data_IF_594293087716
#
_entry.id   IF_594293087716
#
_cell.length_a   1.000
_cell.length_b   1.000
_cell.length_c   1.000
_cell.angle_alpha   90.00
_cell.angle_beta   90.00
_cell.angle_gamma   90.00
#
_symmetry.space_group_name_H-M   'P 1'
#
loop_
_entity.id
_entity.type
_entity.pdbx_description
1 polymer ?
#
# COMPACT_ATOMS: atom_id res chain seq x y z
N UNK A 1 -8.94 5.32 8.66
CA UNK A 1 -8.44 5.58 7.43
C UNK A 1 -7.93 6.62 7.46
N UNK A 2 -7.54 5.47 6.10
CA UNK A 2 -6.16 6.73 5.29
C UNK A 2 -6.60 7.24 4.14
N UNK A 3 -6.15 8.17 3.24
CA UNK A 3 -6.25 8.06 1.86
C UNK A 3 -4.53 8.15 1.48
N UNK A 4 -4.28 7.26 0.52
CA UNK A 4 -3.36 7.24 -0.41
C UNK A 4 -3.06 7.78 -2.01
N UNK A 5 -2.83 8.99 -1.85
CA UNK A 5 -2.94 9.73 -3.08
C UNK A 5 -1.47 9.25 -3.71
N UNK A 6 -1.36 8.93 -5.49
CA UNK A 6 -0.58 8.40 -6.24
C UNK A 6 -0.45 9.50 -6.89
N UNK A 7 -1.74 9.83 -7.72
CA UNK A 7 -1.04 10.63 -8.30
C UNK A 7 -2.79 11.89 -8.23
N UNK A 8 -2.95 13.08 -9.51
CA UNK A 8 -4.50 13.63 -9.28
C UNK A 8 -5.51 13.00 -9.87
N UNK A 9 -5.70 11.61 -10.15
CA UNK A 9 -6.68 10.88 -10.60
C UNK A 9 -6.85 9.69 -9.61
N UNK A 10 -5.80 8.88 -9.24
CA UNK A 10 -5.36 7.85 -8.78
C UNK A 10 -5.79 8.00 -6.70
N UNK A 11 -6.66 7.94 -6.17
CA UNK A 11 -6.70 7.69 -5.16
C UNK A 11 -7.17 6.47 -4.16
N UNK A 12 -6.07 6.00 -2.70
CA UNK A 12 -6.40 4.57 -2.42
C UNK A 12 -7.40 4.67 -0.44
N UNK A 13 -8.09 5.06 -0.56
CA UNK A 13 -8.88 4.96 0.75
C UNK A 13 -9.18 3.64 1.27
N UNK A 14 -7.82 3.35 2.55
CA UNK A 14 -7.80 1.85 3.34
C UNK A 14 -7.97 2.14 4.54
N UNK A 15 -8.38 1.17 5.67
CA UNK A 15 -8.14 1.23 6.50
C UNK A 15 -6.57 1.03 7.19
N UNK A 16 -5.88 1.97 8.24
CA UNK A 16 -4.39 1.79 8.87
C UNK A 16 -4.64 0.71 8.54
N UNK A 17 -4.82 0.02 9.47
CA UNK A 17 -4.13 -1.84 9.97
C UNK A 17 -4.21 -2.36 8.00
N UNK A 18 -4.79 -2.10 7.27
CA UNK A 18 -4.11 -3.01 5.85
C UNK A 18 -3.27 -2.58 5.31
N UNK A 19 -2.84 -0.97 5.15
CA UNK A 19 -1.83 -0.13 4.78
C UNK A 19 -1.19 -0.59 5.55
N UNK A 20 -0.57 -0.53 7.51
CA UNK A 20 -0.03 -1.03 7.83
C UNK A 20 0.87 -2.40 7.59
N UNK A 21 -0.28 -3.56 7.32
CA UNK A 21 0.39 -5.12 7.27
C UNK A 21 0.96 -4.89 5.89
N UNK A 22 0.39 -4.71 4.41
CA UNK A 22 1.14 -4.03 3.30
C UNK A 22 2.76 -3.54 3.47
N UNK A 23 2.97 -2.81 4.57
CA UNK A 23 3.72 -1.74 4.03
C UNK A 23 5.07 -2.47 5.21
N UNK A 24 4.61 -2.94 5.92
CA UNK A 24 5.11 -4.10 6.76
C UNK A 24 5.65 -5.76 6.39
N UNK A 25 4.74 -6.19 5.31
CA UNK A 25 5.12 -6.97 4.54
C UNK A 25 6.16 -6.73 3.53
N UNK A 26 6.16 -5.60 3.04
CA UNK A 26 7.06 -5.04 1.70
C UNK A 26 8.64 -4.83 2.59
N UNK A 27 8.34 -4.25 3.65
CA UNK A 27 9.67 -3.91 4.36
C UNK A 27 10.53 -5.12 4.68
N UNK A 28 9.46 -6.47 5.45
CA UNK A 28 10.34 -7.67 5.39
C UNK A 28 10.97 -8.20 4.42
N UNK A 29 10.01 -8.81 3.04
CA UNK A 29 10.54 -8.59 2.30
C UNK A 29 11.67 -8.08 1.16
N UNK A 30 12.05 -6.78 2.18
CA UNK A 30 13.10 -6.11 1.30
C UNK A 30 12.42 -5.19 -0.14
N UNK A 31 11.23 -5.72 -0.45
CA UNK A 31 10.42 -4.71 -1.20
C UNK A 31 10.56 -3.16 -1.23
N UNK A 32 10.32 -2.69 -0.13
CA UNK A 32 10.41 -1.41 0.36
C UNK A 32 11.39 -1.24 1.36
N UNK A 33 12.82 0.07 0.60
CA UNK A 33 13.95 0.31 1.03
C UNK A 33 13.65 0.49 2.90
N UNK A 34 14.66 0.12 3.87
CA UNK A 34 14.23 0.47 5.22
C UNK A 34 14.55 2.02 5.82
N UNK A 35 15.22 2.72 4.70
CA UNK A 35 15.25 4.04 5.32
C UNK A 35 13.71 4.66 4.87
N UNK A 36 13.03 4.11 4.12
CA UNK A 36 11.21 4.44 4.12
C UNK A 36 10.51 4.32 4.69
N UNK A 37 10.95 3.25 5.92
CA UNK A 37 10.09 2.57 7.16
C UNK A 37 9.24 4.08 7.92
N UNK A 38 9.41 5.35 7.95
CA UNK A 38 9.48 6.75 8.22
C UNK A 38 7.69 7.15 7.64
N UNK A 39 7.99 6.75 6.87
CA UNK A 39 6.49 6.86 5.69
C UNK A 39 5.11 6.43 6.07
N UNK A 40 5.40 5.20 6.86
CA UNK A 40 4.35 4.50 7.57
C UNK A 40 3.54 5.56 8.22
N UNK A 41 4.84 5.64 9.25
CA UNK A 41 4.66 6.60 10.27
C UNK A 41 3.61 7.73 10.20
N UNK A 42 4.47 8.77 8.92
CA UNK A 42 3.87 10.11 8.35
C UNK A 42 2.36 9.77 8.11
N UNK A 43 2.00 8.47 7.35
CA UNK A 43 0.78 8.16 6.59
C UNK A 43 -0.02 8.17 8.16
N UNK A 44 -0.59 7.84 9.22
CA UNK A 44 -0.92 6.99 9.86
C UNK A 44 -0.91 9.02 11.01
N UNK A 45 0.19 9.56 10.98
CA UNK A 45 0.27 10.94 11.84
C UNK A 45 -1.11 11.72 10.60
N UNK A 46 -0.98 11.71 9.69
CA UNK A 46 -1.14 12.99 8.53
C UNK A 46 -2.69 12.26 8.04
N UNK A 47 -3.02 11.01 8.38
CA UNK A 47 -4.63 10.52 8.07
C UNK A 47 -4.47 10.08 6.45
N UNK A 48 -3.25 9.49 6.10
CA UNK A 48 -2.86 9.75 4.61
C UNK A 48 -1.44 9.98 4.25
N UNK A 49 -1.25 9.62 2.67
CA UNK A 49 0.07 9.95 2.13
C UNK A 49 -0.36 11.20 0.93
N UNK A 50 0.41 11.57 0.47
CA UNK A 50 0.20 12.38 -1.04
C UNK A 50 1.33 12.29 -1.32
N UNK A 51 1.47 11.10 -2.50
CA UNK A 51 2.83 10.86 -3.23
C UNK A 51 2.76 11.70 -4.69
N UNK A 52 2.19 12.59 -4.99
CA UNK A 52 2.29 13.42 -6.18
C UNK A 52 3.23 15.03 -5.66
N UNK A 53 3.47 14.72 -4.21
CA UNK A 53 3.98 15.90 -3.48
C UNK A 53 5.76 15.46 -2.90
N UNK A 54 5.56 14.27 -2.88
CA UNK A 54 6.46 13.50 -2.66
C UNK A 54 7.98 13.51 -3.64
N UNK A 55 9.35 13.38 -3.36
CA UNK A 55 10.34 13.32 -4.29
C UNK A 55 9.44 12.29 -4.96
N UNK A 56 10.11 12.02 -6.85
CA UNK A 56 10.19 11.46 -7.34
C UNK A 56 10.56 9.84 -7.50
N UNK A 57 11.55 10.14 -6.81
CA UNK A 57 12.26 8.69 -6.58
C UNK A 57 11.66 7.99 -5.01
N UNK A 58 11.76 8.92 -4.01
CA UNK A 58 11.36 8.55 -3.02
C UNK A 58 9.74 7.64 -3.55
N UNK A 59 8.73 8.24 -3.81
CA UNK A 59 7.38 8.10 -4.61
C UNK A 59 7.67 6.86 -5.42
N UNK A 60 8.24 6.81 -6.43
CA UNK A 60 8.65 5.65 -7.33
C UNK A 60 8.81 4.46 -7.01
N UNK A 61 10.06 4.54 -5.54
CA UNK A 61 10.21 3.58 -4.85
C UNK A 61 9.28 2.90 -3.58
N UNK A 62 8.28 3.64 -3.18
CA UNK A 62 7.32 3.25 -2.23
C UNK A 62 5.96 2.85 -3.04
N UNK A 63 5.76 2.77 -4.05
CA UNK A 63 4.56 2.84 -4.92
C UNK A 63 5.10 1.40 -5.50
N UNK A 64 6.26 0.95 -6.42
CA UNK A 64 6.60 0.02 -6.94
C UNK A 64 7.18 -1.28 -5.73
N UNK A 65 7.45 -0.74 -4.62
CA UNK A 65 7.73 -2.07 -3.33
C UNK A 65 6.16 -2.21 -2.95
N UNK A 66 5.31 -1.39 -2.97
CA UNK A 66 3.81 -1.59 -1.94
C UNK A 66 3.09 -2.54 -3.56
N UNK A 67 3.07 -2.34 -4.98
CA UNK A 67 2.88 -3.44 -5.71
C UNK A 67 3.56 -4.42 -5.78
N UNK A 68 4.69 -4.54 -5.58
CA UNK A 68 5.30 -6.09 -5.37
C UNK A 68 4.81 -6.77 -4.31
N UNK A 69 4.71 -6.24 -2.95
CA UNK A 69 4.13 -6.88 -1.74
C UNK A 69 2.51 -7.48 -2.32
N UNK A 70 1.94 -6.02 -2.74
CA UNK A 70 0.83 -6.63 -2.44
C UNK A 70 0.02 -7.72 -3.77
N UNK A 71 1.03 -7.64 -4.68
CA UNK A 71 0.57 -8.62 -6.03
C UNK A 71 1.04 -10.13 -5.34
N UNK A 72 2.17 -10.17 -4.67
CA UNK A 72 2.42 -11.27 -3.62
C UNK A 72 1.35 -11.81 -2.58
N UNK A 73 1.03 -11.07 -1.78
CA UNK A 73 -0.15 -11.40 -0.91
C UNK A 73 -1.58 -11.40 -1.50
N UNK A 74 -1.87 -10.73 -2.74
CA UNK A 74 -2.99 -10.98 -3.67
C UNK A 74 -2.69 -12.84 -3.89
N UNK A 75 -1.54 -13.14 -4.38
CA UNK A 75 -1.50 -14.17 -4.74
C UNK A 75 -1.79 -15.24 -3.71
N UNK A 76 -1.34 -15.12 -2.55
CA UNK A 76 -1.35 -15.61 -1.58
C UNK A 76 -2.76 -15.94 -0.81
N UNK A 77 -3.69 -14.84 -0.65
CA UNK A 77 -4.77 -14.45 -0.05
C UNK A 77 -6.27 -14.39 -0.66
N UNK A 78 -6.07 -14.05 -2.12
CA UNK A 78 -6.70 -13.89 -3.04
C UNK A 78 -7.74 -14.91 -3.58
N UNK A 79 -7.89 -16.18 -2.36
CA UNK A 79 -8.90 -16.87 -2.70
C UNK A 79 -9.99 -16.93 -1.59
N UNK A 80 -9.55 -16.18 -0.53
CA UNK A 80 -10.30 -16.28 0.84
C UNK A 80 -11.38 -15.61 0.99
N UNK A 81 -12.30 -16.02 1.51
CA UNK A 81 -14.01 -15.36 1.51
C UNK A 81 -13.30 -14.12 2.15
N UNK A 82 -14.16 -12.96 1.55
CA UNK A 82 -13.95 -11.84 1.72
C UNK A 82 -14.84 -11.27 3.33
N UNK A 83 -15.21 -11.91 4.09
CA UNK A 83 -15.70 -12.56 5.23
C UNK A 83 -14.70 -12.72 6.11
N UNK A 84 -13.64 -13.32 5.83
CA UNK A 84 -12.46 -13.15 6.34
C UNK A 84 -11.45 -11.85 6.37
N UNK A 85 -10.58 -11.67 7.30
CA UNK A 85 -9.21 -10.59 7.62
C UNK A 85 -8.48 -10.89 6.44
N UNK A 86 -8.02 -11.83 5.85
CA UNK A 86 -7.07 -12.22 4.64
C UNK A 86 -8.18 -12.18 3.34
N UNK A 87 -9.32 -12.37 3.13
CA UNK A 87 -10.24 -11.92 2.40
C UNK A 87 -10.09 -10.40 1.84
N UNK A 88 -10.85 -9.74 3.02
CA UNK A 88 -11.06 -8.27 3.01
C UNK A 88 -9.39 -7.75 2.94
N UNK A 89 -8.86 -8.06 3.63
CA UNK A 89 -7.36 -7.78 3.01
C UNK A 89 -6.81 -7.93 1.74
N UNK A 90 -7.06 -8.94 0.68
CA UNK A 90 -6.73 -9.15 -0.80
C UNK A 90 -7.46 -8.41 -1.64
N UNK A 91 -8.98 -8.21 -0.82
CA UNK A 91 -10.12 -7.07 -1.79
C UNK A 91 -9.25 -6.05 -1.60
N UNK A 92 -9.06 -5.19 -0.68
CA UNK A 92 -8.16 -4.05 -0.52
C UNK A 92 -7.27 -3.87 -1.64
N UNK A 93 -6.31 -5.21 -1.40
CA UNK A 93 -4.70 -4.90 -2.20
C UNK A 93 -4.92 -4.77 -3.73
N UNK A 94 -5.95 -5.72 -4.22
CA UNK A 94 -6.85 -5.86 -5.32
C UNK A 94 -7.24 -3.87 -5.91
N UNK A 95 -7.58 -3.52 -5.19
CA UNK A 95 -8.36 -1.98 -5.46
C UNK A 95 -6.98 -1.24 -5.41
N UNK A 96 -6.01 -1.10 -4.76
CA UNK A 96 -4.80 -0.96 -4.69
C UNK A 96 -3.86 -0.71 -6.13
N UNK A 97 -3.98 -2.13 -6.60
CA UNK A 97 -3.58 -2.49 -8.12
C UNK A 97 -3.78 -1.86 -9.22
N UNK A 98 -5.11 -1.91 -9.12
CA UNK A 98 -5.94 -1.16 -10.09
C UNK A 98 -5.67 0.78 -9.88
N UNK A 99 -5.69 0.83 -8.42
CA UNK A 99 -5.43 2.68 -8.68
C UNK A 99 -3.85 2.65 -9.19
N UNK A 100 -2.94 1.96 -9.09
CA UNK A 100 -1.55 1.91 -9.47
C UNK A 100 -1.04 1.41 -10.64
N UNK A 101 -2.40 1.32 -11.75
CA UNK A 101 -1.97 0.32 -13.08
C UNK A 101 -0.73 1.91 -14.01
N UNK A 102 -0.54 1.45 -14.48
CA UNK A 102 1.05 2.43 -15.44
C UNK A 102 -0.67 3.40 -16.70
#
# INVERSE_FOLDING_TARGET
MLSITFDTQAEWWVPSKTFRRLFQAALDAGDVPANLEEWMHIADANGGLDLSIVEPAVSGALVSGLRKAATRDVARYGDDPVTTDDGDYALALRKFLDATQP
#
